data_IF_235527543752
#
_entry.id   IF_235527543752
#
_cell.length_a   1.000
_cell.length_b   1.000
_cell.length_c   1.000
_cell.angle_alpha   90.00
_cell.angle_beta   90.00
_cell.angle_gamma   90.00
#
_symmetry.space_group_name_H-M   'P 1'
#
loop_
_entity.id
_entity.type
_entity.pdbx_description
1 polymer ?
#
# COMPACT_ATOMS: atom_id res chain seq x y z
N UNK A 1 -0.93 17.05 -3.98
CA UNK A 1 -1.81 15.99 -3.79
C UNK A 1 -3.06 16.23 -2.84
N UNK A 2 -4.39 16.81 -3.30
CA UNK A 2 -5.51 16.40 -2.98
C UNK A 2 -6.15 15.04 -2.21
N UNK A 3 -6.84 14.54 -1.23
CA UNK A 3 -7.02 13.54 -1.14
C UNK A 3 -8.29 12.64 -2.15
N UNK A 4 -9.20 13.66 -2.47
CA UNK A 4 -9.74 13.55 -3.46
C UNK A 4 -9.37 12.91 -4.69
N UNK A 5 -8.25 13.00 -4.96
CA UNK A 5 -7.84 12.65 -6.45
C UNK A 5 -7.33 10.90 -6.40
N UNK A 6 -6.97 10.76 -4.94
CA UNK A 6 -6.81 9.40 -4.26
C UNK A 6 -7.50 8.41 -4.27
N UNK A 7 -8.89 8.61 -4.31
CA UNK A 7 -10.21 7.79 -4.13
C UNK A 7 -9.97 6.52 -5.11
N UNK A 8 -9.92 7.19 -6.29
CA UNK A 8 -9.95 5.90 -7.28
C UNK A 8 -8.82 4.63 -7.11
N UNK A 9 -7.69 5.68 -6.89
CA UNK A 9 -6.91 4.74 -6.79
C UNK A 9 -6.43 3.70 -5.71
N UNK A 10 -7.41 4.06 -4.97
CA UNK A 10 -7.03 3.39 -3.22
C UNK A 10 -8.11 2.50 -3.30
N UNK A 11 -8.76 2.61 -4.28
CA UNK A 11 -10.84 1.70 -4.52
C UNK A 11 -9.41 0.41 -5.36
N UNK A 12 -9.03 1.02 -6.37
CA UNK A 12 -8.73 -0.43 -7.17
C UNK A 12 -7.47 -0.99 -6.42
N UNK A 13 -6.90 -0.28 -5.51
CA UNK A 13 -5.74 -1.36 -4.65
C UNK A 13 -6.48 -2.46 -3.90
N UNK A 14 -7.78 -0.88 -2.92
CA UNK A 14 -8.59 -2.01 -2.25
C UNK A 14 -9.31 -3.45 -2.90
N UNK A 15 -10.41 -3.50 -3.85
CA UNK A 15 -10.66 -4.22 -4.80
C UNK A 15 -9.27 -5.71 -5.48
N UNK A 16 -8.24 -4.90 -5.92
CA UNK A 16 -6.78 -5.61 -5.64
C UNK A 16 -6.83 -6.54 -4.71
N UNK A 17 -6.54 -6.38 -3.88
CA UNK A 17 -6.48 -7.20 -2.64
C UNK A 17 -7.58 -7.74 -1.67
N UNK A 18 -8.71 -7.33 -1.70
CA UNK A 18 -9.98 -7.82 -1.41
C UNK A 18 -9.95 -9.44 -1.00
N UNK A 19 -8.98 -10.23 -1.11
CA UNK A 19 -9.18 -12.05 -1.03
C UNK A 19 -8.07 -11.71 0.57
N UNK A 20 -7.50 -10.75 1.31
CA UNK A 20 -6.67 -10.62 1.77
C UNK A 20 -7.76 -9.46 2.97
N UNK A 21 -7.63 -10.01 4.22
CA UNK A 21 -8.51 -8.99 5.39
C UNK A 21 -7.57 -7.80 5.26
N UNK A 22 -7.82 -7.05 4.36
CA UNK A 22 -7.21 -5.86 4.04
C UNK A 22 -7.93 -4.95 4.80
N UNK A 23 -7.17 -4.16 5.87
CA UNK A 23 -8.11 -2.72 6.30
C UNK A 23 -8.02 -1.70 4.97
N UNK A 24 -8.80 -0.61 4.77
CA UNK A 24 -8.59 0.48 3.98
C UNK A 24 -7.19 1.46 3.77
N UNK A 25 -6.61 1.33 5.13
CA UNK A 25 -4.99 1.31 5.53
C UNK A 25 -4.36 1.00 5.01
N UNK A 26 -4.60 -0.23 4.39
CA UNK A 26 -3.40 -1.14 3.70
C UNK A 26 -3.24 -0.42 2.25
N UNK A 27 -3.85 -0.01 1.69
CA UNK A 27 -4.40 0.54 0.33
C UNK A 27 -3.92 1.52 0.15
N UNK A 28 -4.01 2.21 1.02
CA UNK A 28 -3.59 4.38 1.60
C UNK A 28 -2.02 3.97 1.66
N UNK A 29 -1.26 2.96 2.48
CA UNK A 29 -0.04 2.51 2.38
C UNK A 29 0.67 2.32 1.35
N UNK A 30 0.10 1.47 0.37
CA UNK A 30 0.58 1.33 -0.64
C UNK A 30 0.29 2.44 -1.79
N UNK A 31 -0.48 3.50 -1.79
CA UNK A 31 -1.03 4.58 -2.56
C UNK A 31 0.43 5.56 -2.30
N UNK A 32 0.50 5.43 -1.45
CA UNK A 32 1.54 6.47 -0.55
C UNK A 32 3.21 5.99 -1.20
N UNK A 33 3.24 4.81 -1.07
CA UNK A 33 4.45 4.19 -1.32
C UNK A 33 4.62 4.29 -2.50
N UNK A 34 3.64 4.73 -3.73
CA UNK A 34 3.59 4.82 -5.17
C UNK A 34 3.81 6.51 -5.46
N UNK A 35 3.40 7.24 -4.52
CA UNK A 35 3.49 8.66 -5.11
C UNK A 35 4.64 9.09 -4.22
N UNK A 36 5.57 8.75 -3.49
CA UNK A 36 6.64 9.09 -2.94
C UNK A 36 8.09 7.56 -3.59
N UNK A 37 8.58 8.38 -4.66
CA UNK A 37 9.26 6.86 -4.91
C UNK A 37 10.06 6.35 -3.84
N UNK A 38 10.63 7.49 -2.99
CA UNK A 38 12.21 7.00 -1.76
C UNK A 38 11.15 6.80 -0.76
N UNK A 39 10.23 6.36 -0.94
CA UNK A 39 9.05 5.52 0.79
C UNK A 39 9.83 3.98 1.42
N UNK A 40 9.97 4.23 2.55
CA UNK A 40 9.97 3.41 3.12
C UNK A 40 8.78 3.25 4.06
N UNK A 41 8.00 1.78 4.11
CA UNK A 41 6.58 1.55 5.14
C UNK A 41 7.06 0.92 6.54
N UNK A 42 6.87 1.77 7.49
CA UNK A 42 6.66 0.79 8.97
C UNK A 42 5.49 0.48 8.90
N UNK A 43 5.25 -0.89 9.97
CA UNK A 43 4.13 -1.92 9.81
C UNK A 43 4.67 -2.71 11.14
N UNK A 44 3.69 -2.86 11.69
CA UNK A 44 3.85 -4.30 12.48
C UNK A 44 2.65 -5.19 12.07
N UNK A 45 2.34 -4.98 11.24
CA UNK A 45 1.58 -5.93 10.24
C UNK A 45 2.64 -7.38 9.48
N UNK A 46 3.13 -8.25 9.44
CA UNK A 46 3.76 -9.39 8.88
C UNK A 46 3.21 -9.10 7.45
N UNK A 47 1.74 -9.78 7.42
CA UNK A 47 1.73 -10.11 5.95
C UNK A 47 2.24 -8.93 5.11
N UNK A 48 2.14 -7.44 5.76
CA UNK A 48 2.20 -6.47 4.63
C UNK A 48 3.18 -6.48 3.40
N UNK A 49 4.23 -7.46 3.87
CA UNK A 49 5.27 -7.87 2.64
C UNK A 49 4.45 -8.49 1.51
N UNK A 50 3.25 -9.00 1.47
CA UNK A 50 2.31 -9.42 0.33
C UNK A 50 2.09 -7.78 -0.60
N UNK A 51 1.81 -6.75 -0.13
CA UNK A 51 1.82 -5.43 -1.10
C UNK A 51 3.02 -5.60 -1.81
N UNK A 52 2.47 -5.20 -3.03
CA UNK A 52 3.61 -4.58 -3.98
C UNK A 52 2.92 -2.89 -4.41
N UNK A 53 3.62 -1.92 -4.84
CA UNK A 53 3.49 -0.50 -5.65
C UNK A 53 4.05 -0.86 -7.07
N UNK A 54 2.83 0.05 -7.74
CA UNK A 54 3.06 -0.60 -9.61
C UNK A 54 2.71 -1.40 -9.99
N UNK A 55 1.66 -2.58 -8.69
CA UNK A 55 1.29 -4.00 -9.00
C UNK A 55 2.71 -4.81 -9.14
N UNK A 56 3.92 -4.53 -9.26
CA UNK A 56 5.04 -5.43 -8.90
C UNK A 56 6.23 -5.47 -8.18
N UNK A 57 6.75 -3.95 -8.22
CA UNK A 57 7.52 -3.42 -7.15
C UNK A 57 7.69 -3.69 -5.36
N UNK A 58 8.37 -4.40 -5.43
CA UNK A 58 8.33 -4.55 -3.62
C UNK A 58 8.49 -3.15 -2.97
N UNK A 59 7.45 -3.06 -1.74
CA UNK A 59 7.61 -1.66 -1.14
C UNK A 59 7.98 -1.96 0.01
N UNK A 60 9.64 -1.10 0.30
CA UNK A 60 10.63 -1.21 1.37
C UNK A 60 9.86 -1.08 2.64
N UNK A 61 10.10 -2.30 3.69
CA UNK A 61 10.01 -2.29 4.86
C UNK A 61 10.90 -1.59 5.71
N UNK A 62 10.38 -1.03 6.74
CA UNK A 62 11.03 -0.25 7.96
C UNK A 62 11.49 -1.50 9.18
N UNK A 63 10.50 -2.38 9.33
CA UNK A 63 10.86 -3.25 10.24
C UNK A 63 10.23 -4.38 9.42
N UNK A 64 11.15 -5.43 9.19
CA UNK A 64 11.26 -7.16 8.71
C UNK A 64 11.35 -8.00 10.19
N UNK A 65 10.20 -7.98 10.92
CA UNK A 65 9.86 -9.47 11.74
C UNK A 65 10.01 -10.68 10.55
#
# INVERSE_FOLDING_TARGET
>A
MVLNDEIVPVQSLFERYDNVSASLADPCLVRMSELFERCRVFTLDTDFHIYRRHGRKVIPLLCTQ
#
